data_IF_804608682331
#
_entry.id   IF_804608682331
#
_cell.length_a   1.000
_cell.length_b   1.000
_cell.length_c   1.000
_cell.angle_alpha   90.00
_cell.angle_beta   90.00
_cell.angle_gamma   90.00
#
_symmetry.space_group_name_H-M   'P 1'
#
loop_
_entity.id
_entity.type
_entity.pdbx_description
1 polymer ?
#
# COMPACT_ATOMS: atom_id res chain seq x y z
N UNK A 1 0.99 5.92 2.26
CA UNK A 1 0.56 6.00 3.60
C UNK A 1 1.60 6.88 4.33
N UNK A 2 1.01 8.01 5.65
CA UNK A 2 2.64 8.44 6.37
C UNK A 2 2.52 8.05 7.91
N UNK A 3 3.90 8.46 8.34
CA UNK A 3 4.04 8.39 9.65
C UNK A 3 4.59 9.95 10.15
N UNK A 4 3.83 10.39 10.99
CA UNK A 4 4.47 11.35 12.00
C UNK A 4 4.97 11.86 13.18
N UNK A 5 5.69 12.29 13.08
CA UNK A 5 7.43 12.54 14.10
C UNK A 5 6.31 13.51 15.23
N UNK A 6 7.17 13.61 16.15
CA UNK A 6 6.42 14.80 17.35
C UNK A 6 6.85 16.11 17.18
N UNK A 7 7.83 16.71 16.04
CA UNK A 7 7.36 17.52 15.57
C UNK A 7 7.20 18.13 13.81
N UNK A 8 5.91 17.10 13.90
CA UNK A 8 5.03 17.53 12.69
C UNK A 8 5.53 17.19 11.58
N UNK A 9 6.84 16.61 11.15
CA UNK A 9 7.15 16.22 10.10
C UNK A 9 6.96 15.13 9.55
N UNK A 10 6.33 14.26 8.75
CA UNK A 10 6.45 12.94 8.54
C UNK A 10 7.57 12.24 7.21
N UNK A 11 6.78 10.80 7.29
CA UNK A 11 7.60 9.93 6.38
C UNK A 11 6.52 8.74 5.85
N UNK A 12 7.23 8.47 4.69
CA UNK A 12 6.68 7.35 4.45
C UNK A 12 6.47 6.32 5.21
N UNK A 13 5.38 5.42 5.09
CA UNK A 13 4.88 4.98 5.85
C UNK A 13 4.18 3.20 4.72
N UNK A 14 4.39 2.24 6.08
CA UNK A 14 4.18 0.41 5.02
C UNK A 14 2.84 1.21 4.34
N UNK A 15 1.92 0.44 3.59
CA UNK A 15 0.87 0.19 3.08
C UNK A 15 0.03 -0.48 4.38
N UNK A 16 0.76 -1.30 5.39
CA UNK A 16 -0.02 -2.09 6.46
C UNK A 16 -0.13 -1.13 7.81
N UNK A 17 0.50 0.63 7.51
CA UNK A 17 -0.03 1.09 8.53
C UNK A 17 -0.03 2.54 8.37
N UNK A 18 0.96 3.30 9.24
CA UNK A 18 0.05 4.27 9.10
C UNK A 18 -1.09 5.34 9.05
N UNK A 19 -1.31 6.59 8.47
CA UNK A 19 -2.57 7.03 8.79
C UNK A 19 -3.45 6.76 7.40
N UNK A 20 -3.46 6.08 6.30
CA UNK A 20 -4.26 5.62 5.30
C UNK A 20 -5.41 5.08 5.13
N UNK A 21 -5.42 4.22 6.23
CA UNK A 21 -6.60 3.29 6.56
C UNK A 21 -6.41 2.40 5.37
N UNK A 22 -5.97 1.99 4.73
CA UNK A 22 -5.60 1.69 3.52
C UNK A 22 -6.67 0.28 3.56
N UNK A 23 -6.81 -0.50 4.14
CA UNK A 23 -8.24 -1.28 4.19
C UNK A 23 -9.57 -0.82 4.20
N UNK A 24 -9.86 0.27 4.88
CA UNK A 24 -11.23 0.66 4.58
C UNK A 24 -11.34 1.59 3.13
N UNK A 25 -10.21 1.98 2.63
CA UNK A 25 -10.20 2.83 1.89
C UNK A 25 -10.29 1.45 0.47
N UNK A 26 -9.63 0.35 0.64
CA UNK A 26 -10.14 -0.70 -0.17
C UNK A 26 -11.32 -1.65 -0.57
N UNK A 27 -11.84 -1.69 0.80
CA UNK A 27 -12.81 -1.89 0.90
C UNK A 27 -14.17 -1.05 0.25
N UNK A 28 -13.91 0.14 0.41
CA UNK A 28 -15.03 0.94 0.02
C UNK A 28 -15.05 0.53 -1.95
N UNK A 29 -13.36 0.69 -2.02
CA UNK A 29 -13.33 0.59 -4.14
C UNK A 29 -13.90 -0.51 -4.29
N UNK A 30 -13.67 -1.19 -3.67
CA UNK A 30 -13.72 -3.21 -3.99
C UNK A 30 -15.56 -3.45 -3.90
N UNK A 31 -16.09 -2.40 -3.31
CA UNK A 31 -17.88 -2.74 -3.49
C UNK A 31 -18.25 -1.42 -4.24
N UNK A 32 -17.82 -0.12 -4.43
CA UNK A 32 -18.15 0.97 -5.66
C UNK A 32 -17.70 0.89 -6.92
N UNK A 33 -16.38 0.58 -6.89
CA UNK A 33 -15.88 0.25 -8.21
C UNK A 33 -14.79 -0.66 -8.33
N UNK A 34 -15.29 -2.20 -8.08
CA UNK A 34 -13.92 -3.11 -8.68
C UNK A 34 -13.24 -3.22 -9.38
N UNK A 35 -13.54 -2.39 -10.70
CA UNK A 35 -12.95 -2.26 -11.72
C UNK A 35 -11.49 -1.20 -11.59
N UNK A 36 -11.45 -0.52 -11.12
CA UNK A 36 -10.46 0.87 -10.94
C UNK A 36 -9.12 0.10 -11.00
N UNK A 37 -8.14 0.58 -11.76
CA UNK A 37 -7.10 0.11 -11.44
C UNK A 37 -6.40 0.82 -10.81
N UNK A 38 -5.43 0.49 -10.09
CA UNK A 38 -4.51 0.68 -9.23
C UNK A 38 -2.96 0.96 -8.96
N UNK A 39 -2.31 1.65 -8.59
CA UNK A 39 -0.83 1.60 -8.70
C UNK A 39 -0.40 1.74 -7.04
N UNK A 40 0.79 1.09 -6.91
CA UNK A 40 1.38 1.41 -5.52
C UNK A 40 2.37 2.32 -6.07
N UNK A 41 2.01 3.39 -5.31
CA UNK A 41 2.88 5.04 -5.65
C UNK A 41 4.76 5.19 -5.45
N UNK A 42 4.52 5.06 -4.20
CA UNK A 42 6.11 4.70 -3.67
C UNK A 42 6.01 2.91 -2.90
N UNK A 43 7.80 3.42 -3.27
CA UNK A 43 7.82 1.82 -1.99
C UNK A 43 9.46 2.32 -1.53
N UNK A 44 9.72 1.54 -0.41
CA UNK A 44 10.93 1.89 0.38
C UNK A 44 12.43 1.58 -0.81
N UNK A 45 13.52 2.12 -0.44
CA UNK A 45 15.00 1.44 -0.84
C UNK A 45 15.07 0.02 0.01
N UNK A 46 15.16 -1.07 -0.80
CA UNK A 46 15.50 -2.19 -0.43
C UNK A 46 16.63 -2.82 -0.84
N UNK A 47 17.42 -3.40 0.09
CA UNK A 47 18.27 -4.59 -0.77
C UNK A 47 18.80 -3.97 -1.50
N UNK A 48 19.15 -5.03 -2.42
CA UNK A 48 20.32 -4.54 -3.70
C UNK A 48 19.62 -3.40 -4.57
N UNK A 49 18.61 -2.79 -4.21
CA UNK A 49 17.98 -2.01 -5.12
C UNK A 49 19.21 -0.27 -4.20
N UNK A 50 19.26 -0.57 -3.35
CA UNK A 50 20.63 0.63 -2.68
C UNK A 50 21.84 0.85 -3.26
N UNK A 51 22.13 0.17 -4.62
CA UNK A 51 23.22 -0.22 -5.21
C UNK A 51 23.40 0.37 -6.91
N UNK A 52 21.48 0.71 -6.37
CA UNK A 52 21.31 1.38 -8.36
C UNK A 52 20.71 2.18 -8.49
N UNK A 53 20.39 2.98 -9.79
CA UNK A 53 19.95 4.33 -9.40
C UNK A 53 18.81 4.42 -10.21
N UNK A 54 17.61 5.04 -9.05
CA UNK A 54 16.51 4.63 -9.21
C UNK A 54 15.05 6.48 -9.03
N UNK A 55 14.65 6.71 -9.26
CA UNK A 55 13.95 7.66 -8.95
C UNK A 55 13.55 7.58 -7.02
N UNK A 56 13.65 8.77 -6.44
CA UNK A 56 13.60 8.56 -5.11
C UNK A 56 12.00 8.08 -5.29
N UNK A 57 11.49 7.33 -4.90
CA UNK A 57 10.32 6.15 -4.24
C UNK A 57 9.97 5.51 -5.27
N UNK A 58 10.80 5.50 -6.34
CA UNK A 58 10.34 4.62 -7.70
C UNK A 58 11.74 3.22 -7.33
N UNK A 59 12.12 2.69 -6.19
CA UNK A 59 12.54 1.41 -6.82
C UNK A 59 11.86 0.37 -7.19
N UNK A 60 12.25 -0.82 -7.84
CA UNK A 60 11.68 -1.72 -7.53
C UNK A 60 11.43 -2.78 -6.96
N UNK A 61 12.10 -3.42 -6.26
CA UNK A 61 11.58 -4.16 -5.25
C UNK A 61 10.55 -3.34 -3.46
N UNK A 62 10.83 -2.21 -3.75
CA UNK A 62 10.27 -1.52 -2.50
C UNK A 62 9.00 -1.76 -3.26
N UNK A 63 8.25 -0.84 -4.31
CA UNK A 63 6.84 -1.00 -5.09
C UNK A 63 6.17 -2.46 -4.91
N UNK A 64 7.34 -3.62 -5.29
CA UNK A 64 7.28 -4.79 -6.03
C UNK A 64 6.43 -5.49 -4.20
N UNK A 65 7.36 -5.30 -3.03
CA UNK A 65 7.09 -6.07 -1.77
C UNK A 65 5.50 -4.66 -1.66
N UNK A 66 5.73 -3.52 -1.38
CA UNK A 66 4.30 -2.76 -1.20
C UNK A 66 2.85 -3.26 -1.70
N UNK A 67 3.21 -3.85 -3.23
CA UNK A 67 2.00 -4.51 -4.15
C UNK A 67 1.51 -5.44 -3.71
N UNK A 68 2.68 -6.51 -3.23
CA UNK A 68 2.11 -7.79 -2.60
C UNK A 68 1.31 -7.79 -1.10
N UNK A 69 1.76 -6.51 -0.29
CA UNK A 69 1.19 -6.25 0.82
C UNK A 69 -0.22 -5.53 0.22
N UNK A 70 -0.84 -5.14 -0.63
CA UNK A 70 -1.95 -4.67 -1.79
C UNK A 70 -2.71 -5.52 -1.75
N UNK A 71 -2.32 -6.01 -2.62
CA UNK A 71 -2.83 -7.15 -3.39
C UNK A 71 -3.15 -8.47 -1.78
N UNK A 72 -2.41 -8.78 -1.14
CA UNK A 72 -3.13 -9.50 -0.06
C UNK A 72 -4.14 -9.09 0.92
N UNK A 73 -4.12 -7.99 1.21
CA UNK A 73 -5.23 -7.06 1.72
C UNK A 73 -6.57 -7.48 0.62
N UNK A 74 -6.38 -6.95 -0.44
CA UNK A 74 -7.58 -7.29 -1.52
C UNK A 74 -7.93 -8.35 -1.64
N UNK A 75 -6.99 -9.41 -1.30
CA UNK A 75 -7.65 -11.14 -1.49
C UNK A 75 -8.40 -11.45 -0.34
N UNK A 76 -8.33 -10.62 0.79
CA UNK A 76 -8.90 -11.05 2.38
C UNK A 76 -10.38 -10.26 1.84
N UNK A 77 -9.76 -8.73 1.67
CA UNK A 77 -11.67 -8.05 1.85
C UNK A 77 -12.50 -8.55 0.53
N UNK A 78 -12.26 -9.36 -0.17
CA UNK A 78 -12.66 -9.59 -1.49
C UNK A 78 -13.28 -11.09 -0.80
N UNK A 79 -12.89 -12.09 -0.23
CA UNK A 79 -13.45 -13.09 0.68
C UNK A 79 -14.10 -12.46 1.79
N UNK A 80 -13.93 -11.61 2.40
CA UNK A 80 -14.44 -10.77 3.48
C UNK A 80 -16.05 -10.70 2.70
N UNK A 81 -16.11 -9.81 1.72
CA UNK A 81 -17.29 -9.56 0.80
C UNK A 81 -18.21 -10.81 0.18
N UNK A 82 -17.30 -11.61 -0.48
CA UNK A 82 -18.32 -13.19 -0.73
C UNK A 82 -18.61 -13.54 0.03
N UNK A 83 -18.20 -14.00 1.19
CA UNK A 83 -18.72 -14.85 2.62
C UNK A 83 -19.59 -14.18 3.28
N UNK A 84 -19.51 -12.85 3.19
CA UNK A 84 -20.68 -12.21 4.13
C UNK A 84 -20.33 -11.97 5.71
N UNK A 85 -19.08 -12.03 5.59
CA UNK A 85 -17.89 -11.89 7.30
C UNK A 85 -18.63 -10.35 7.69
N UNK A 86 -18.71 -9.72 7.05
CA UNK A 86 -18.56 -8.16 6.80
C UNK A 86 -19.49 -7.04 7.26
#
# INVERSE_FOLDING_TARGET
>A
STEIKENGDFMEASPLGGRAALIEVIRIFEKENPAIPMRVDHGKLMLDDVEKEYNPGYSFLGRMFALAQIDGMMAVIRNEIETGIC
#
